data_IF_868932093855
#
_entry.id   IF_868932093855
#
_cell.length_a   1.000
_cell.length_b   1.000
_cell.length_c   1.000
_cell.angle_alpha   90.00
_cell.angle_beta   90.00
_cell.angle_gamma   90.00
#
_symmetry.space_group_name_H-M   'P 1'
#
loop_
_entity.id
_entity.type
_entity.pdbx_description
1 polymer ?
#
# COMPACT_ATOMS: atom_id res chain seq x y z
N UNK A 1 28.58 7.88 -20.23
CA UNK A 1 29.31 7.44 -19.67
C UNK A 1 28.81 7.32 -18.09
N UNK A 2 28.65 6.61 -16.97
CA UNK A 2 27.94 6.19 -15.66
C UNK A 2 28.83 8.10 -15.51
N UNK A 3 30.16 8.77 -15.32
CA UNK A 3 30.30 9.94 -14.97
C UNK A 3 29.61 11.13 -15.48
N UNK A 4 29.25 10.83 -16.52
CA UNK A 4 28.38 11.81 -17.42
C UNK A 4 26.59 12.33 -16.94
N UNK A 5 26.35 11.08 -16.31
CA UNK A 5 24.88 11.05 -15.44
C UNK A 5 25.00 11.92 -14.40
N UNK A 6 26.26 11.61 -13.50
CA UNK A 6 26.60 12.22 -12.27
C UNK A 6 26.38 13.63 -12.34
N UNK A 7 27.28 14.18 -13.44
CA UNK A 7 27.74 15.77 -13.41
C UNK A 7 26.25 16.29 -13.69
N UNK A 8 25.79 15.48 -14.92
CA UNK A 8 23.92 16.33 -15.10
C UNK A 8 23.01 16.49 -14.10
N UNK A 9 23.63 15.24 -13.03
CA UNK A 9 22.45 15.02 -11.45
C UNK A 9 22.89 16.59 -10.86
N UNK A 10 24.22 16.65 -10.69
CA UNK A 10 25.12 17.50 -9.82
C UNK A 10 24.49 19.10 -10.08
N UNK A 11 24.13 19.23 -11.45
CA UNK A 11 24.35 20.73 -12.09
C UNK A 11 22.22 20.77 -11.99
N UNK A 12 21.41 20.16 -11.79
CA UNK A 12 20.20 20.10 -11.48
C UNK A 12 20.23 21.39 -10.24
N UNK A 13 19.35 22.45 -10.17
CA UNK A 13 18.47 23.25 -9.33
C UNK A 13 17.39 22.31 -8.53
N UNK A 14 17.50 22.49 -7.10
CA UNK A 14 16.89 21.59 -6.27
C UNK A 14 15.63 21.71 -6.50
N UNK A 15 15.06 22.61 -6.90
CA UNK A 15 13.57 22.51 -8.19
C UNK A 15 13.20 21.63 -8.77
N UNK A 16 14.31 21.10 -9.65
CA UNK A 16 14.22 20.22 -10.63
C UNK A 16 14.77 18.88 -10.05
N UNK A 17 14.77 18.91 -8.50
CA UNK A 17 15.21 17.06 -7.98
C UNK A 17 13.70 16.63 -7.64
N UNK A 18 13.32 15.73 -7.90
CA UNK A 18 12.49 14.72 -7.42
C UNK A 18 11.89 14.47 -5.70
N UNK A 19 10.99 15.06 -5.68
CA UNK A 19 10.33 14.84 -3.86
C UNK A 19 11.02 13.40 -3.92
N UNK A 20 11.53 13.35 -2.24
CA UNK A 20 11.84 12.09 -1.50
C UNK A 20 10.87 11.07 -1.50
N UNK A 21 11.59 9.50 -1.92
CA UNK A 21 10.54 8.70 -1.62
C UNK A 21 9.98 8.59 -0.02
N UNK A 22 8.67 8.34 0.30
CA UNK A 22 7.92 8.05 1.67
C UNK A 22 7.98 6.44 1.44
N UNK A 23 8.90 6.03 2.62
CA UNK A 23 8.99 4.59 3.01
C UNK A 23 8.06 4.41 3.63
N UNK A 24 6.99 3.29 3.64
CA UNK A 24 5.93 2.67 3.96
C UNK A 24 5.90 2.07 4.68
N UNK A 25 7.24 2.05 5.33
CA UNK A 25 7.72 1.10 6.83
C UNK A 25 7.83 2.23 7.94
N UNK A 26 8.10 3.27 7.84
CA UNK A 26 8.12 4.10 8.43
C UNK A 26 6.91 5.55 8.79
N UNK A 27 5.65 4.95 7.76
CA UNK A 27 4.62 5.53 8.20
C UNK A 27 4.00 4.81 9.94
N UNK A 28 3.92 6.52 10.71
CA UNK A 28 2.93 5.69 11.69
C UNK A 28 1.68 4.79 11.65
N UNK A 29 1.96 3.89 12.96
CA UNK A 29 0.78 2.76 12.51
C UNK A 29 1.03 1.50 11.69
N UNK A 30 1.84 1.71 10.50
CA UNK A 30 2.32 0.60 9.48
C UNK A 30 2.11 -0.72 10.09
N UNK A 31 2.97 -1.02 11.55
CA UNK A 31 2.76 -2.56 11.88
C UNK A 31 1.31 -2.83 12.28
N UNK A 32 0.59 -2.13 12.88
CA UNK A 32 -0.57 -2.07 13.44
C UNK A 32 -1.72 -2.42 12.25
N UNK A 33 -1.89 -1.54 11.59
CA UNK A 33 -2.54 -1.68 10.02
C UNK A 33 -2.16 -2.80 9.72
N UNK A 34 -1.20 -3.17 9.39
CA UNK A 34 -0.91 -4.58 8.64
C UNK A 34 -0.96 -5.53 9.35
N UNK A 35 -0.97 -5.83 10.61
CA UNK A 35 -1.47 -6.88 11.31
C UNK A 35 -2.71 -6.92 11.31
N UNK A 36 -3.63 -5.94 11.47
CA UNK A 36 -5.03 -5.84 11.78
C UNK A 36 -5.71 -6.37 10.15
N UNK A 37 -4.89 -5.73 9.18
CA UNK A 37 -5.80 -6.55 7.78
C UNK A 37 -5.44 -8.16 7.64
N UNK A 38 -4.30 -8.25 7.91
CA UNK A 38 -4.42 -9.92 8.01
C UNK A 38 -4.80 -10.66 8.70
N UNK A 39 -5.53 -9.90 9.81
CA UNK A 39 -6.56 -10.72 10.80
C UNK A 39 -7.89 -10.60 10.30
N UNK A 40 -8.15 -9.67 9.29
CA UNK A 40 -9.34 -9.67 9.00
C UNK A 40 -9.09 -10.15 7.76
N UNK A 41 -8.15 -10.18 6.75
CA UNK A 41 -8.00 -11.68 5.75
C UNK A 41 -8.26 -12.89 6.17
N UNK A 42 -7.46 -12.99 7.79
CA UNK A 42 -7.73 -14.62 8.02
C UNK A 42 -9.94 -14.81 8.31
N UNK A 43 -10.37 -13.69 9.05
CA UNK A 43 -11.74 -13.87 9.49
C UNK A 43 -12.37 -14.25 8.12
N UNK A 44 -12.04 -13.64 7.02
CA UNK A 44 -12.93 -13.71 5.19
C UNK A 44 -12.22 -14.94 5.11
N UNK A 45 -11.34 -15.50 4.80
CA UNK A 45 -10.48 -16.58 4.73
C UNK A 45 -11.86 -17.83 5.58
N UNK A 46 -11.74 -17.63 6.54
CA UNK A 46 -12.35 -19.00 7.39
C UNK A 46 -13.81 -18.37 6.84
N UNK A 47 -14.26 -17.62 6.82
CA UNK A 47 -15.91 -17.69 6.59
C UNK A 47 -16.59 -17.79 4.48
N UNK A 48 -15.45 -17.64 3.67
CA UNK A 48 -15.95 -17.86 2.49
C UNK A 48 -14.80 -18.90 2.12
N UNK A 49 -14.74 -20.15 3.32
CA UNK A 49 -13.70 -20.83 2.35
C UNK A 49 -12.59 -20.74 1.60
N UNK A 50 -11.89 -19.45 1.43
CA UNK A 50 -10.99 -19.26 0.34
C UNK A 50 -9.81 -19.34 0.94
N UNK A 51 -8.50 -19.66 -0.03
CA UNK A 51 -7.19 -19.29 1.36
C UNK A 51 -6.61 -17.75 1.36
N UNK A 52 -6.43 -17.90 2.12
CA UNK A 52 -6.17 -16.53 3.03
C UNK A 52 -4.82 -15.88 1.93
N UNK A 53 -4.03 -16.75 1.15
CA UNK A 53 -2.82 -16.68 0.97
C UNK A 53 -3.52 -15.46 -0.78
N UNK A 54 -4.48 -16.49 -1.22
CA UNK A 54 -5.71 -15.98 -2.62
C UNK A 54 -6.21 -14.77 -2.36
N UNK A 55 -6.97 -14.55 -0.79
CA UNK A 55 -6.94 -13.26 -0.81
C UNK A 55 -6.19 -12.19 -0.83
N UNK A 56 -5.30 -12.78 -0.14
CA UNK A 56 -4.20 -11.37 0.14
C UNK A 56 -2.98 -11.22 0.35
N UNK A 57 -1.74 -11.05 -0.60
CA UNK A 57 -0.40 -11.36 -0.65
C UNK A 57 0.22 -9.89 0.58
N UNK A 58 1.28 -10.20 0.98
CA UNK A 58 2.44 -9.09 1.60
C UNK A 58 2.18 -7.74 0.64
N UNK A 59 2.68 -8.17 -0.76
CA UNK A 59 2.48 -7.05 -1.87
C UNK A 59 0.94 -6.04 -1.48
N UNK A 60 -0.04 -7.09 -2.22
CA UNK A 60 -1.81 -6.58 -2.11
C UNK A 60 -1.98 -5.26 -0.64
N UNK A 61 -1.27 -5.79 0.23
CA UNK A 61 -1.80 -5.45 1.63
C UNK A 61 -1.02 -4.10 1.40
N UNK A 62 0.41 -3.94 1.13
CA UNK A 62 0.93 -2.73 0.89
C UNK A 62 0.82 -1.85 -0.14
N UNK A 63 0.09 -2.62 -1.20
CA UNK A 63 -0.29 -1.32 -1.89
C UNK A 63 -1.52 -0.58 -1.48
N UNK A 64 -2.31 -1.63 -1.13
CA UNK A 64 -3.72 -1.13 -0.26
C UNK A 64 -3.22 0.39 1.13
N UNK A 65 -1.92 0.05 1.37
CA UNK A 65 -1.43 0.70 2.46
C UNK A 65 -1.33 2.20 1.97
N UNK A 66 -0.04 1.83 0.92
CA UNK A 66 0.36 3.09 0.05
C UNK A 66 -0.65 3.81 -0.62
N UNK A 67 -1.81 3.32 -1.04
CA UNK A 67 -2.65 3.95 -1.44
C UNK A 67 -4.16 4.97 -0.64
N UNK A 68 -4.15 4.40 0.41
CA UNK A 68 -4.55 4.68 1.67
C UNK A 68 -3.99 6.30 2.38
N UNK A 69 -2.40 6.64 2.88
CA UNK A 69 -1.61 7.22 2.55
C UNK A 69 -0.87 7.95 2.28
N UNK A 70 -1.28 7.59 0.40
CA UNK A 70 -0.89 9.01 -0.41
C UNK A 70 0.28 8.31 -0.73
N UNK A 71 1.41 7.86 -0.76
CA UNK A 71 2.62 7.80 -0.63
C UNK A 71 3.78 7.66 -1.90
N UNK A 72 2.77 7.41 -3.34
CA UNK A 72 3.12 7.17 -4.45
C UNK A 72 2.17 7.58 -5.24
N UNK A 73 2.64 7.77 -6.21
CA UNK A 73 1.31 7.93 -7.46
C UNK A 73 0.78 6.54 -7.69
N UNK A 74 -0.34 5.79 -7.98
CA UNK A 74 -0.79 4.65 -8.16
C UNK A 74 -1.97 5.14 -8.96
N UNK A 75 -1.83 4.01 -10.59
CA UNK A 75 -2.82 4.00 -11.36
C UNK A 75 -3.73 3.25 -11.07
N UNK A 76 -5.07 3.98 -10.35
CA UNK A 76 -6.65 2.95 -9.95
C UNK A 76 -6.51 2.54 -8.85
N UNK A 77 -7.47 1.50 -8.59
CA UNK A 77 -7.68 1.61 -6.86
C UNK A 77 -6.77 0.01 -6.56
N UNK A 78 -6.64 -0.16 -5.94
CA UNK A 78 -5.93 -1.62 -4.94
C UNK A 78 -6.98 -2.46 -5.28
N UNK A 79 -5.44 -3.82 -5.63
CA UNK A 79 -6.60 -5.20 -5.28
C UNK A 79 -7.04 -5.54 -4.46
N UNK A 80 -7.31 -5.41 -3.35
CA UNK A 80 -7.85 -5.75 -2.32
C UNK A 80 -9.56 -5.28 -2.34
N UNK A 81 -9.15 -4.01 -2.57
CA UNK A 81 -10.70 -3.42 -2.79
C UNK A 81 -11.19 -3.06 -4.15
N UNK A 82 -10.94 -3.90 -5.05
CA UNK A 82 -11.37 -4.09 -6.64
C UNK A 82 -11.48 -5.35 -7.19
N UNK A 83 -12.19 -5.87 -7.83
CA UNK A 83 -13.05 -6.74 -8.62
C UNK A 83 -13.46 -7.33 -7.14
N UNK A 84 -13.36 -8.89 -7.67
CA UNK A 84 -13.94 -9.90 -6.83
C UNK A 84 -13.78 -9.87 -5.27
N UNK A 85 -12.52 -9.50 -4.55
CA UNK A 85 -11.72 -9.39 -3.71
C UNK A 85 -12.70 -8.05 -2.85
N UNK A 86 -13.21 -6.96 -3.85
CA UNK A 86 -13.99 -6.20 -3.33
C UNK A 86 -15.58 -6.65 -2.41
N UNK A 87 -15.76 -6.91 -3.24
CA UNK A 87 -17.07 -7.97 -3.17
C UNK A 87 -16.94 -8.91 -1.59
N UNK A 88 -16.07 -9.29 -1.01
CA UNK A 88 -15.33 -10.04 0.00
C UNK A 88 -15.30 -9.34 1.39
N UNK A 89 -14.34 -8.00 0.99
CA UNK A 89 -13.35 -7.74 1.86
C UNK A 89 -13.59 -5.88 2.18
N UNK A 90 -13.58 -5.24 0.65
CA UNK A 90 -14.12 -3.65 0.40
C UNK A 90 -14.12 -3.01 1.84
N UNK A 91 -15.77 -3.39 1.97
CA UNK A 91 -16.32 -2.48 3.50
C UNK A 91 -15.37 -2.61 4.56
N UNK A 92 -15.32 -3.81 4.93
CA UNK A 92 -14.44 -4.44 5.94
C UNK A 92 -12.96 -4.06 6.10
N UNK A 93 -12.52 -3.38 4.93
CA UNK A 93 -11.32 -3.26 5.05
C UNK A 93 -10.88 -1.54 5.07
N UNK A 94 -12.13 -0.61 4.52
CA UNK A 94 -12.18 0.40 4.54
C UNK A 94 -12.82 0.92 5.70
N UNK A 95 -13.63 0.27 6.28
CA UNK A 95 -13.97 0.81 7.73
C UNK A 95 -12.97 0.57 8.70
N UNK A 96 -11.61 -0.67 8.39
CA UNK A 96 -10.44 -0.97 9.50
C UNK A 96 -9.58 0.29 8.90
N UNK A 97 -9.05 0.60 7.84
CA UNK A 97 -8.61 1.69 7.21
C UNK A 97 -9.15 3.20 8.06
N UNK A 98 -10.54 3.58 8.08
CA UNK A 98 -10.06 4.49 9.35
C UNK A 98 -9.63 4.84 10.73
N UNK A 99 -9.48 3.61 10.76
CA UNK A 99 -8.67 3.76 12.21
C UNK A 99 -7.36 4.62 12.35
N UNK A 100 -6.47 4.46 11.50
CA UNK A 100 -5.20 4.29 10.55
C UNK A 100 -5.12 5.72 10.00
N UNK A 101 -5.21 7.51 10.27
CA UNK A 101 -5.09 8.33 9.69
C UNK A 101 -4.12 8.45 9.10
N UNK A 102 -3.62 9.43 8.25
CA UNK A 102 -2.11 9.76 7.95
C UNK A 102 -1.64 10.49 9.05
#
# INVERSE_FOLDING_TARGET
TLISLVAKAQALPEEALPEPLLNLMDMPGYRKAFKAIKALVAEVSASHHVSGELLASRRQINQLLNWHWKLKPQNGQPELISGWRAELMAEKLTLLLQEYPR
#
